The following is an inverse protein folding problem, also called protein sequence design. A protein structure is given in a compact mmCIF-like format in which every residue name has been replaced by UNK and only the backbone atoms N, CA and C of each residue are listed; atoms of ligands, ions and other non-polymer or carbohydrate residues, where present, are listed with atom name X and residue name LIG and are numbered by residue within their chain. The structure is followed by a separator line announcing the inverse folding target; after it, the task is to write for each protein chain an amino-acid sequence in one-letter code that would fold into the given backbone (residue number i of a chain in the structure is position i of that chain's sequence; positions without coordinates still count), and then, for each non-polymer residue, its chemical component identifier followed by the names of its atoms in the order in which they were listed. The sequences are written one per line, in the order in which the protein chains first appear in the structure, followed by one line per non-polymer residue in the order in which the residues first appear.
data_IF_147397345802
#
_entry.id   IF_147397345802
#
_cell.length_a   1.000
_cell.length_b   1.000
_cell.length_c   1.000
_cell.angle_alpha   90.00
_cell.angle_beta   90.00
_cell.angle_gamma   90.00
#
_symmetry.space_group_name_H-M   'P 1'
#
loop_
_entity.id
_entity.type
_entity.pdbx_description
1 polymer ?
#
# COMPACT_ATOMS: atom_id res chain seq x y z
N UNK A 1 40.76 5.03 11.55
CA UNK A 1 39.42 4.15 12.48
C UNK A 1 39.73 3.16 12.79
N UNK A 2 39.68 1.41 12.64
CA UNK A 2 39.14 0.30 12.22
C UNK A 2 38.38 0.64 12.63
N UNK A 3 37.62 0.01 11.20
CA UNK A 3 35.88 -0.25 11.05
C UNK A 3 35.41 -1.56 11.71
N UNK A 4 34.42 -0.86 12.73
CA UNK A 4 34.19 -2.06 13.66
C UNK A 4 33.20 -2.95 12.50
N UNK A 5 33.92 -4.17 13.14
CA UNK A 5 32.95 -5.34 12.14
C UNK A 5 31.62 -5.42 13.61
N UNK A 6 31.03 -5.22 12.81
CA UNK A 6 29.31 -6.13 13.48
C UNK A 6 29.12 -7.77 13.50
N UNK A 7 28.86 -7.86 14.66
CA UNK A 7 28.36 -9.78 14.94
C UNK A 7 26.88 -9.76 14.23
N UNK A 8 26.48 -10.94 13.71
CA UNK A 8 25.24 -11.35 13.30
C UNK A 8 23.93 -10.82 14.30
N UNK A 9 24.82 -11.25 15.94
CA UNK A 9 23.12 -10.89 16.99
C UNK A 9 23.38 -9.44 16.90
N UNK A 10 24.58 -8.46 16.99
CA UNK A 10 24.00 -7.08 16.89
C UNK A 10 23.48 -6.52 15.74
N UNK A 11 23.31 -6.82 14.25
CA UNK A 11 23.02 -6.48 13.39
C UNK A 11 20.97 -6.97 13.65
N UNK A 12 21.07 -7.99 13.82
CA UNK A 12 19.88 -8.44 14.46
C UNK A 12 18.94 -7.69 15.51
N UNK A 13 19.67 -7.60 16.79
CA UNK A 13 19.26 -6.52 17.26
C UNK A 13 19.16 -5.25 16.62
N UNK A 14 19.79 -4.69 16.17
CA UNK A 14 19.58 -2.95 15.22
C UNK A 14 17.92 -3.06 14.57
N UNK A 15 17.93 -4.56 13.71
CA UNK A 15 17.25 -4.93 12.90
C UNK A 15 15.19 -5.07 14.03
N UNK A 16 15.61 -5.54 15.25
CA UNK A 16 14.60 -5.47 15.94
C UNK A 16 13.82 -4.32 16.62
N UNK A 17 15.63 -3.03 16.94
CA UNK A 17 15.02 -2.07 17.23
C UNK A 17 14.15 -1.05 16.77
N UNK A 18 15.42 -1.08 15.22
CA UNK A 18 14.06 -0.72 14.08
C UNK A 18 13.10 -0.40 14.03
N UNK A 19 12.53 -1.89 14.28
CA UNK A 19 10.84 -2.04 13.77
C UNK A 19 10.25 -2.14 14.89
N UNK A 20 10.86 -1.28 16.19
CA UNK A 20 9.69 -1.54 16.96
C UNK A 20 10.18 -2.93 17.87
N UNK A 21 10.59 -4.06 17.69
CA UNK A 21 10.23 -5.44 18.28
C UNK A 21 11.07 -5.50 19.39
N UNK A 22 12.22 -4.69 20.01
CA UNK A 22 12.60 -4.61 21.30
C UNK A 22 11.69 -4.71 22.50
N UNK A 23 11.14 -3.28 22.21
CA UNK A 23 10.82 -2.72 23.10
C UNK A 23 9.42 -2.26 22.12
N UNK A 24 8.07 -2.01 23.31
CA UNK A 24 7.02 -1.67 22.87
C UNK A 24 7.71 0.40 22.69
N UNK A 25 6.64 0.70 21.78
CA UNK A 25 6.94 2.21 21.63
C UNK A 25 5.98 2.53 22.17
N UNK A 26 6.01 4.22 22.43
CA UNK A 26 4.78 5.23 23.30
C UNK A 26 4.74 5.86 21.80
N UNK A 27 4.23 5.80 20.42
CA UNK A 27 3.85 6.14 19.72
C UNK A 27 2.32 6.47 19.15
N UNK A 28 1.80 7.31 18.70
CA UNK A 28 0.68 7.04 17.93
C UNK A 28 0.95 6.03 16.63
N UNK A 29 -0.35 5.41 16.61
CA UNK A 29 -0.78 4.32 15.30
C UNK A 29 -0.05 5.39 14.07
N UNK A 30 -0.11 6.24 13.70
CA UNK A 30 0.45 6.99 12.15
C UNK A 30 1.88 6.95 12.54
N UNK A 31 2.45 7.51 13.68
CA UNK A 31 3.71 7.73 13.97
C UNK A 31 4.54 6.41 13.86
N UNK A 32 4.10 5.37 14.39
CA UNK A 32 4.42 4.21 14.44
C UNK A 32 4.42 3.48 12.91
N UNK A 33 3.38 3.81 12.04
CA UNK A 33 3.16 3.80 10.76
C UNK A 33 4.25 4.08 9.67
N UNK A 34 4.61 5.59 9.85
CA UNK A 34 5.46 6.04 8.98
C UNK A 34 6.71 5.53 9.69
N UNK A 35 7.24 5.40 10.86
CA UNK A 35 8.11 4.84 11.12
C UNK A 35 8.95 3.92 10.39
N UNK A 36 7.81 2.46 9.93
CA UNK A 36 7.74 1.32 9.70
C UNK A 36 8.07 1.72 7.97
N UNK A 37 7.22 3.03 6.88
CA UNK A 37 7.27 3.24 6.14
C UNK A 37 6.13 2.32 5.68
N UNK A 38 5.13 1.98 6.76
CA UNK A 38 4.35 1.36 6.04
C UNK A 38 4.47 0.15 6.46
N UNK A 39 3.18 -0.61 6.81
CA UNK A 39 3.01 -2.33 6.82
C UNK A 39 2.21 -3.33 5.95
N UNK A 40 2.59 -4.11 5.76
CA UNK A 40 2.21 -5.11 4.85
C UNK A 40 0.79 -5.67 5.24
N UNK A 41 -0.15 -5.60 4.55
CA UNK A 41 -1.74 -5.74 5.26
C UNK A 41 -2.32 -6.71 3.84
N UNK A 42 -1.96 -7.52 3.40
CA UNK A 42 -2.34 -8.56 2.66
C UNK A 42 -3.48 -9.45 3.57
N UNK A 43 -3.30 -9.34 5.05
CA UNK A 43 -4.35 -9.94 5.46
C UNK A 43 -4.93 -8.94 6.47
N UNK A 44 -6.00 -8.38 6.68
CA UNK A 44 -6.30 -7.37 7.30
C UNK A 44 -6.51 -7.36 8.48
N UNK A 45 -6.24 -8.46 9.48
CA UNK A 45 -5.76 -8.78 10.79
C UNK A 45 -3.90 -8.71 11.46
N UNK A 46 -3.28 -8.43 10.30
CA UNK A 46 -1.51 -8.73 10.20
C UNK A 46 -1.67 -7.39 10.92
N UNK A 47 -1.96 -6.22 10.57
CA UNK A 47 -1.41 -4.64 11.14
C UNK A 47 -2.07 -4.69 12.25
N UNK A 48 -3.37 -4.88 12.78
CA UNK A 48 -3.35 -5.08 14.34
C UNK A 48 -2.54 -5.78 15.32
N UNK A 49 -2.21 -6.99 14.27
CA UNK A 49 -1.04 -7.57 15.81
C UNK A 49 0.69 -7.11 15.65
N UNK A 50 0.53 -6.47 14.40
CA UNK A 50 2.08 -5.97 14.08
C UNK A 50 1.37 -4.84 14.66
N UNK A 51 0.87 -3.53 15.69
CA UNK A 51 0.76 -2.63 16.28
C UNK A 51 0.72 -2.79 17.60
N UNK A 52 -0.01 -3.91 17.65
CA UNK A 52 -0.08 -4.72 19.12
C UNK A 52 1.40 -4.84 19.59
N UNK A 53 1.78 -5.60 18.67
CA UNK A 53 3.21 -6.46 19.21
C UNK A 53 4.24 -4.96 19.04
N UNK A 54 4.14 -4.11 18.95
CA UNK A 54 4.97 -2.71 18.67
C UNK A 54 4.66 -1.23 19.30
N UNK A 55 3.54 -1.66 19.93
CA UNK A 55 2.83 -0.22 20.91
C UNK A 55 2.46 -0.71 22.07
N UNK A 56 3.14 0.70 23.03
CA UNK A 56 2.00 0.33 24.65
C UNK A 56 0.64 0.68 24.26
N UNK A 57 0.13 -0.10 25.47
CA UNK A 57 -1.65 0.06 25.61
C UNK A 57 -2.21 0.15 23.68
N UNK A 58 -1.68 -0.06 22.79
CA UNK A 58 -2.17 -0.31 21.74
C UNK A 58 -3.74 -0.79 21.81
N UNK A 59 -4.37 -0.41 21.59
CA UNK A 59 -6.41 -0.95 21.20
C UNK A 59 -6.38 -0.53 19.67
N UNK A 60 -7.15 -1.88 19.44
CA UNK A 60 -8.01 -2.27 18.06
C UNK A 60 -8.65 -0.71 17.48
N UNK A 61 -9.26 -0.13 18.36
CA UNK A 61 -10.08 0.84 18.28
C UNK A 61 -9.21 2.18 18.04
N UNK A 62 -8.15 1.99 17.75
CA UNK A 62 -6.93 3.00 18.08
C UNK A 62 -6.43 2.88 16.60
N UNK A 63 -6.81 1.64 15.60
CA UNK A 63 -6.08 2.02 14.39
C UNK A 63 -7.75 2.01 13.69
N UNK A 64 -8.88 1.43 14.10
CA UNK A 64 -9.93 1.36 13.43
C UNK A 64 -9.92 3.23 12.97
N UNK A 65 -9.84 3.95 13.94
CA UNK A 65 -11.00 5.24 14.37
C UNK A 65 -9.15 5.75 12.95
N UNK A 66 -8.31 5.82 13.48
CA UNK A 66 -6.90 6.19 11.91
C UNK A 66 -7.42 5.96 10.68
N UNK A 67 -7.75 4.98 10.39
CA UNK A 67 -8.71 4.63 8.97
C UNK A 67 -10.22 4.95 8.86
N UNK A 68 -10.55 5.13 9.63
CA UNK A 68 -12.12 5.39 9.59
C UNK A 68 -12.09 7.51 9.08
N UNK A 69 -10.66 7.93 9.84
CA UNK A 69 -10.14 9.45 9.76
C UNK A 69 -9.46 9.41 8.50
N UNK A 70 -9.33 8.69 7.75
CA UNK A 70 -8.74 8.57 6.37
C UNK A 70 -7.20 8.80 6.60
N UNK A 71 -6.39 8.87 7.61
CA UNK A 71 -5.36 9.54 7.79
C UNK A 71 -4.63 7.77 7.54
N UNK A 72 -4.93 6.74 7.67
CA UNK A 72 -4.14 5.34 7.33
C UNK A 72 -5.12 4.94 6.65
N UNK A 73 -4.71 4.40 5.36
CA UNK A 73 -4.85 3.81 3.95
C UNK A 73 -4.04 2.25 3.44
N UNK A 74 -5.20 1.72 3.17
CA UNK A 74 -4.85 0.41 2.29
C UNK A 74 -4.64 0.42 0.93
N UNK A 75 -3.21 0.21 0.60
CA UNK A 75 -3.83 0.69 -1.18
C UNK A 75 -2.53 -0.41 -1.57
N UNK A 76 -2.02 -0.64 -2.83
CA UNK A 76 -1.05 -0.99 -3.54
C UNK A 76 0.20 -0.32 -3.50
N UNK A 77 1.09 -0.81 -2.85
CA UNK A 77 3.19 0.09 -2.73
C UNK A 77 3.65 -0.17 -2.71
N UNK A 78 4.83 -0.49 -1.40
CA UNK A 78 6.24 -1.39 -1.65
C UNK A 78 5.52 -2.74 -2.45
N UNK A 79 6.86 -3.05 -3.45
CA UNK A 79 7.01 -4.65 -3.96
C UNK A 79 5.79 -4.80 -4.38
N UNK A 80 4.70 -4.24 -4.90
CA UNK A 80 3.04 -4.45 -5.65
C UNK A 80 2.32 -5.07 -4.52
N UNK A 81 2.53 -5.13 -2.89
CA UNK A 81 1.64 -6.10 -2.20
C UNK A 81 1.09 -4.65 -1.63
N UNK A 82 -0.47 -5.33 -1.08
CA UNK A 82 -1.13 -3.89 0.19
C UNK A 82 -0.05 -4.21 1.53
N UNK A 83 -0.34 -2.55 1.47
CA UNK A 83 0.54 -2.03 2.81
C UNK A 83 -0.97 -1.24 3.12
N UNK A 84 -0.99 -1.10 4.61
CA UNK A 84 -1.04 -0.26 5.54
C UNK A 84 -0.37 0.62 5.47
N UNK A 85 -0.40 2.53 5.05
CA UNK A 85 0.21 3.59 4.93
C UNK A 85 -0.67 4.83 5.68
N UNK A 86 0.24 5.66 6.12
CA UNK A 86 -0.60 6.94 6.74
C UNK A 86 -0.61 7.57 4.89
N UNK A 87 -1.82 8.59 4.60
CA UNK A 87 -2.50 9.17 3.90
C UNK A 87 -1.28 9.82 3.32
N UNK A 88 -0.81 10.59 3.93
CA UNK A 88 0.31 11.86 3.80
C UNK A 88 1.37 11.12 3.48
N UNK A 89 2.11 9.54 3.17
CA UNK A 89 3.19 8.88 3.03
C UNK A 89 2.50 8.39 1.87
N UNK A 90 1.50 7.98 1.91
CA UNK A 90 0.87 7.43 0.05
C UNK A 90 1.07 8.49 -0.71
N UNK A 91 0.50 9.43 -0.61
CA UNK A 91 0.38 10.84 -1.43
C UNK A 91 1.62 11.16 -1.76
N UNK A 92 2.69 10.93 -0.70
CA UNK A 92 4.08 11.33 -1.38
C UNK A 92 4.67 10.72 -1.55
N UNK A 93 4.60 9.02 -2.14
CA UNK A 93 5.67 8.40 -2.30
C UNK A 93 4.90 7.56 -3.40
N UNK A 94 3.27 7.58 -3.50
CA UNK A 94 3.30 6.78 -4.90
C UNK A 94 3.66 7.32 -6.23
N UNK A 95 4.13 8.14 -6.42
CA UNK A 95 5.06 8.80 -7.67
C UNK A 95 6.24 8.46 -7.36
N UNK A 96 7.13 8.15 -6.55
CA UNK A 96 8.52 7.42 -6.45
C UNK A 96 8.21 6.06 -6.84
N UNK A 97 7.64 5.26 -6.37
CA UNK A 97 6.64 3.87 -6.65
C UNK A 97 6.76 3.52 -7.82
N UNK A 98 5.83 4.33 -8.45
CA UNK A 98 5.50 4.18 -10.26
C UNK A 98 6.05 3.58 -10.97
N UNK A 99 7.62 3.53 -11.17
CA UNK A 99 8.23 2.62 -12.14
C UNK A 99 8.20 1.44 -12.17
N UNK A 100 8.48 1.07 -10.33
CA UNK A 100 8.38 -0.64 -9.95
C UNK A 100 6.90 -0.78 -9.93
N UNK A 101 5.94 -0.57 -10.29
CA UNK A 101 4.67 -0.91 -10.08
C UNK A 101 4.41 -0.76 -11.46
N UNK A 102 4.81 -0.54 -12.29
CA UNK A 102 5.12 -0.70 -14.19
C UNK A 102 5.32 -1.59 -14.23
N UNK A 103 6.80 -1.50 -13.82
CA UNK A 103 7.59 -3.13 -13.95
C UNK A 103 7.03 -4.48 -13.70
N UNK A 104 6.57 -4.17 -12.39
CA UNK A 104 5.74 -5.71 -11.88
C UNK A 104 4.55 -5.56 -13.13
N UNK A 105 3.80 -4.74 -13.80
CA UNK A 105 2.65 -5.41 -14.30
C UNK A 105 3.16 -5.19 -15.69
N UNK A 106 4.01 -5.20 -16.23
CA UNK A 106 4.75 -5.66 -17.52
C UNK A 106 5.31 -6.80 -17.15
N UNK A 107 5.74 -7.68 -16.13
CA UNK A 107 5.93 -8.79 -16.07
C UNK A 107 5.12 -9.39 -15.94
N UNK A 108 3.78 -9.48 -15.21
CA UNK A 108 3.05 -10.23 -15.00
C UNK A 108 2.42 -10.35 -16.69
N UNK A 109 2.27 -9.53 -17.65
CA UNK A 109 1.49 -9.62 -18.45
C UNK A 109 2.25 -10.13 -19.37
N UNK A 110 3.92 -10.32 -19.99
CA UNK A 110 4.24 -11.29 -20.37
C UNK A 110 4.02 -12.54 -20.62
N UNK A 111 3.86 -12.93 -21.62
CA UNK A 111 3.53 -14.02 -22.61
C UNK A 111 1.77 -14.01 -22.06
N UNK A 112 0.70 -12.80 -21.68
CA UNK A 112 -0.33 -12.92 -21.53
C UNK A 112 -0.91 -12.53 -22.92
N UNK A 113 -0.44 -11.94 -24.31
CA UNK A 113 -0.75 -11.30 -25.03
C UNK A 113 -0.69 -9.83 -25.21
N UNK A 114 -0.18 -9.15 -26.15
CA UNK A 114 -0.29 -7.36 -25.74
C UNK A 114 -2.05 -7.00 -25.99
N UNK A 115 -2.15 -5.70 -25.37
CA UNK A 115 -3.45 -4.74 -24.97
C UNK A 115 -3.29 -3.51 -25.23
N UNK A 116 -3.36 -2.54 -25.26
CA UNK A 116 -4.21 -0.99 -25.28
C UNK A 116 -3.63 -1.01 -24.04
N UNK A 117 -2.82 -0.62 -23.11
CA UNK A 117 -3.25 -0.53 -21.82
C UNK A 117 -3.40 0.68 -21.87
N UNK A 118 -3.27 2.05 -22.67
CA UNK A 118 -4.00 3.48 -22.34
C UNK A 118 -5.72 3.37 -22.06
N UNK A 119 -6.04 2.45 -23.38
CA UNK A 119 -7.27 2.11 -23.19
C UNK A 119 -7.79 1.06 -21.73
N UNK A 120 -7.23 0.67 -21.42
CA UNK A 120 -8.19 -0.26 -20.39
C UNK A 120 -7.93 0.64 -19.24
N UNK A 121 -6.54 1.56 -18.82
CA UNK A 121 -6.82 2.42 -17.71
C UNK A 121 -7.60 3.63 -17.69
N UNK A 122 -7.94 4.26 -18.91
CA UNK A 122 -9.10 5.32 -19.15
C UNK A 122 -10.54 4.90 -18.69
N UNK A 123 -10.79 3.41 -19.54
CA UNK A 123 -12.04 3.12 -18.91
C UNK A 123 -12.18 2.27 -17.52
N UNK A 124 -11.19 1.79 -16.99
CA UNK A 124 -11.33 1.17 -15.43
C UNK A 124 -11.22 2.65 -14.58
N UNK A 125 -10.63 3.72 -15.04
CA UNK A 125 -10.70 4.93 -14.13
C UNK A 125 -11.68 5.50 -14.08
N UNK A 126 -12.59 5.67 -15.58
CA UNK A 126 -13.99 5.87 -15.41
C UNK A 126 -14.84 4.90 -14.56
N UNK A 127 -14.78 3.77 -14.99
CA UNK A 127 -15.61 3.27 -13.80
C UNK A 127 -15.38 2.95 -12.41
N UNK A 128 -14.29 2.88 -11.82
CA UNK A 128 -14.14 2.93 -10.67
C UNK A 128 -14.74 4.88 -9.71
N UNK A 129 -14.22 5.65 -10.79
CA UNK A 129 -14.50 7.11 -10.40
C UNK A 129 -16.08 7.42 -9.76
N UNK A 130 -17.27 6.15 -10.88
CA UNK A 130 -18.44 6.35 -10.71
C UNK A 130 -18.88 6.10 -8.95
N UNK A 131 -18.22 4.95 -8.18
CA UNK A 131 -18.34 4.38 -7.59
C UNK A 131 -17.41 3.32 -7.25
N UNK A 132 -16.60 3.05 -5.81
CA UNK A 132 -16.34 2.15 -5.12
C UNK A 132 -16.64 1.12 -6.28
N UNK A 133 -15.21 -0.19 -6.61
CA UNK A 133 -15.88 -1.56 -6.94
C UNK A 133 -15.02 -2.61 -6.44
N UNK A 134 -15.25 -3.72 -6.73
CA UNK A 134 -14.71 -4.57 -6.39
C UNK A 134 -13.77 -4.90 -7.86
N UNK A 135 -12.63 -5.69 -7.59
CA UNK A 135 -11.81 -6.56 -8.58
C UNK A 135 -12.28 -7.11 -9.36
N UNK A 136 -13.77 -7.99 -8.37
CA UNK A 136 -14.74 -8.93 -9.87
C UNK A 136 -15.26 -7.73 -10.69
N UNK A 137 -15.73 -7.14 -9.93
CA UNK A 137 -16.69 -6.00 -11.28
C UNK A 137 -15.57 -5.86 -12.45
N UNK A 138 -14.77 -5.05 -11.77
CA UNK A 138 -13.70 -4.56 -13.02
C UNK A 138 -13.24 -5.44 -13.68
N UNK A 139 -13.14 -7.14 -13.48
CA UNK A 139 -12.72 -7.84 -14.10
C UNK A 139 -13.74 -7.81 -15.13
N UNK A 140 -14.94 -8.16 -14.89
CA UNK A 140 -16.12 -8.38 -15.81
C UNK A 140 -16.18 -7.13 -16.93
N UNK A 141 -15.60 -5.71 -16.55
CA UNK A 141 -15.88 -4.81 -16.79
C UNK A 141 -14.57 -4.74 -17.88
N UNK A 142 -13.45 -5.34 -18.15
CA UNK A 142 -12.88 -5.64 -18.73
C UNK A 142 -12.54 -6.85 -19.73
N UNK A 143 -13.27 -7.28 -19.72
CA UNK A 143 -13.51 -8.78 -20.06
C UNK A 143 -14.60 -8.41 -21.25
N UNK A 144 -15.42 -7.83 -21.11
CA UNK A 144 -16.39 -6.76 -22.38
C UNK A 144 -15.88 -6.07 -22.94
N UNK A 145 -14.65 -5.09 -22.40
CA UNK A 145 -13.89 -4.02 -22.71
C UNK A 145 -12.97 -4.44 -24.46
N UNK A 146 -12.64 -5.88 -24.07
CA UNK A 146 -11.57 -6.40 -24.79
C UNK A 146 -11.55 -8.62 -24.45
N UNK A 147 -12.02 -8.67 -25.64
CA UNK A 147 -12.72 -10.43 -24.97
C UNK A 147 -11.77 -11.58 -24.97
N UNK A 148 -10.32 -11.12 -25.99
CA UNK A 148 -9.66 -11.74 -26.10
C UNK A 148 -8.76 -11.77 -25.50
N UNK A 149 -8.26 -10.74 -25.02
CA UNK A 149 -7.22 -10.35 -24.03
C UNK A 149 -7.41 -11.04 -22.64
N UNK A 150 -6.00 -10.94 -22.37
CA UNK A 150 -6.22 -11.66 -20.63
C UNK A 150 -6.86 -10.95 -19.57
N UNK A 151 -7.66 -11.36 -18.97
CA UNK A 151 -8.26 -10.11 -18.04
C UNK A 151 -7.46 -10.51 -16.58
N UNK A 152 -6.57 -11.25 -16.47
CA UNK A 152 -5.79 -11.32 -15.06
C UNK A 152 -4.72 -10.11 -15.41
N UNK A 153 -4.20 -10.27 -16.91
CA UNK A 153 -2.96 -8.74 -16.86
C UNK A 153 -3.31 -7.51 -17.02
N UNK A 154 -4.69 -7.21 -17.39
CA UNK A 154 -5.66 -6.00 -17.67
C UNK A 154 -5.69 -5.93 -15.95
N UNK A 155 -6.65 -6.60 -15.46
CA UNK A 155 -6.76 -6.63 -13.64
C UNK A 155 -5.73 -5.84 -12.94
N UNK A 156 -4.47 -6.76 -13.00
CA UNK A 156 -2.99 -6.33 -12.75
C UNK A 156 -2.39 -4.75 -12.99
N UNK A 157 -2.57 -4.83 -14.22
CA UNK A 157 -2.27 -3.62 -14.66
C UNK A 157 -3.03 -2.74 -14.57
N UNK A 158 -4.53 -2.34 -14.05
CA UNK A 158 -5.64 -1.69 -13.03
C UNK A 158 -4.52 -1.05 -11.83
N UNK A 159 -4.42 -2.09 -11.18
CA UNK A 159 -4.26 -2.31 -9.92
C UNK A 159 -2.92 -1.58 -9.61
N UNK A 160 -1.60 -1.66 -10.37
CA UNK A 160 -0.48 -0.93 -10.34
C UNK A 160 -0.17 0.29 -10.97
N UNK A 161 -1.10 0.89 -11.83
CA UNK A 161 -1.20 2.32 -12.76
C UNK A 161 -1.82 2.66 -12.02
N UNK A 162 -2.99 2.46 -11.53
CA UNK A 162 -4.15 3.64 -11.07
C UNK A 162 -3.93 3.43 -9.65
N UNK A 163 -3.49 4.56 -8.87
CA UNK A 163 -3.73 5.00 -7.72
C UNK A 163 -4.85 4.36 -6.50
N UNK A 164 -4.88 3.11 -6.73
CA UNK A 164 -6.39 2.72 -5.84
C UNK A 164 -6.42 2.56 -4.01
N UNK A 165 -7.28 2.61 -3.45
CA UNK A 165 -6.99 2.50 -1.78
C UNK A 165 -8.89 1.77 -1.86
N UNK A 166 -8.11 0.76 -0.35
CA UNK A 166 -9.32 -0.10 0.04
C UNK A 166 -10.63 0.73 0.59
N UNK A 167 -11.90 0.58 -0.08
CA UNK A 167 -12.88 1.08 1.07
C UNK A 167 -12.80 0.18 2.14
N UNK A 168 -12.68 1.47 3.54
CA UNK A 168 -12.96 0.01 4.83
C UNK A 168 -14.71 -0.04 5.47
N UNK A 169 -14.35 -1.18 6.05
CA UNK A 169 -15.96 -1.37 6.68
C UNK A 169 -15.94 -1.19 7.91
N UNK A 170 -17.18 -0.92 8.73
CA UNK A 170 -17.35 -0.59 9.96
C UNK A 170 -17.27 -1.44 10.76
N UNK A 171 -17.01 -2.72 10.57
CA UNK A 171 -16.75 -3.87 11.25
C UNK A 171 -15.60 -4.83 11.35
N UNK A 172 -15.13 -6.27 12.11
CA UNK A 172 -14.55 -6.84 12.16
C UNK A 172 -12.41 -6.10 11.77
N UNK A 173 -11.97 -6.58 11.05
CA UNK A 173 -10.60 -5.40 11.00
C UNK A 173 -10.61 -4.52 9.98
N UNK A 174 -11.47 -3.90 9.79
CA UNK A 174 -11.87 -2.49 8.84
C UNK A 174 -12.07 -2.59 7.51
N UNK A 175 -11.51 -4.26 7.15
CA UNK A 175 -11.49 -4.35 5.53
C UNK A 175 -12.00 -5.59 5.20
N UNK A 176 -13.45 -5.41 4.17
CA UNK A 176 -14.01 -6.93 3.87
C UNK A 176 -12.64 -8.01 3.24
N UNK A 177 -13.41 -8.94 3.43
CA UNK A 177 -12.60 -9.83 2.60
C UNK A 177 -12.92 -9.92 0.71
N UNK A 178 -14.52 -8.95 0.28
CA UNK A 178 -14.57 -9.02 -0.67
C UNK A 178 -14.43 -7.14 -1.07
N UNK A 179 -13.45 -6.84 -1.18
CA UNK A 179 -12.74 -5.42 -1.03
C UNK A 179 -12.94 -4.94 -2.16
N UNK A 180 -13.82 -3.66 -2.02
CA UNK A 180 -13.98 -2.56 -2.33
C UNK A 180 -12.64 -1.56 -2.70
N UNK A 181 -12.54 -1.43 -4.21
CA UNK A 181 -11.38 0.15 -4.44
C UNK A 181 -12.01 1.50 -4.81
N UNK A 182 -11.70 2.27 -4.31
CA UNK A 182 -11.54 3.49 -5.13
C UNK A 182 -10.53 4.32 -5.56
N UNK A 183 -10.79 5.50 -6.32
CA UNK A 183 -9.57 6.16 -6.62
C UNK A 183 -8.94 7.23 -5.36
N UNK A 184 -7.57 6.80 -5.28
CA UNK A 184 -6.82 7.51 -3.82
C UNK A 184 -6.95 9.13 -3.38
N UNK A 185 -7.00 9.87 -4.70
CA UNK A 185 -6.72 11.54 -4.71
C UNK A 185 -8.39 11.68 -4.53
N UNK A 186 -9.26 11.23 -4.61
CA UNK A 186 -11.09 11.37 -4.50
C UNK A 186 -11.03 11.24 -3.31
N UNK A 187 -11.42 9.85 -2.52
CA UNK A 187 -11.11 9.28 -1.50
C UNK A 187 -10.45 10.25 -0.69
N UNK A 188 -9.08 10.72 -0.38
CA UNK A 188 -7.88 11.57 0.24
C UNK A 188 -8.50 12.58 0.74
N UNK A 189 -9.85 13.21 -1.08
CA UNK A 189 -9.76 14.75 -1.10
C UNK A 189 -8.49 15.73 -1.45
N UNK A 190 -7.19 14.52 -2.33
CA UNK A 190 -5.61 15.38 -1.71
C UNK A 190 -5.41 14.80 -3.23
N UNK A 191 -4.13 15.92 -4.01
CA UNK A 191 -3.66 15.08 -5.20
C UNK A 191 -2.36 14.69 -4.70
N UNK A 192 -2.16 13.28 -5.49
CA UNK A 192 -0.76 13.00 -5.27
C UNK A 192 0.42 13.58 -5.72
N UNK A 193 1.25 13.92 -4.81
CA UNK A 193 2.80 14.74 -5.34
C UNK A 193 3.06 14.21 -6.75
N UNK A 194 3.89 15.35 -7.27
CA UNK A 194 4.20 14.81 -8.81
C UNK A 194 5.48 14.46 -8.61
N UNK A 195 5.85 15.07 -7.33
CA UNK A 195 7.64 14.71 -7.03
C UNK A 195 8.23 13.74 -6.64
N UNK A 196 9.46 13.05 -7.40
CA UNK A 196 9.95 11.79 -7.15
C UNK A 196 10.90 11.86 -5.66
N UNK A 197 9.84 11.69 -4.59
CA UNK A 197 10.69 11.49 -3.22
C UNK A 197 11.03 10.20 -3.18
N UNK A 198 11.27 9.21 -4.16
CA UNK A 198 12.39 8.27 -4.16
C UNK A 198 13.78 7.94 -2.77
N UNK A 199 14.40 9.19 -3.01
CA UNK A 199 15.62 9.25 -1.90
C UNK A 199 14.98 9.54 -0.59
N UNK A 200 14.08 10.28 -0.15
CA UNK A 200 13.65 10.70 1.00
C UNK A 200 12.62 9.18 1.59
N UNK A 201 11.98 8.42 0.59
CA UNK A 201 11.76 6.87 0.92
C UNK A 201 12.46 5.94 1.05
N UNK A 202 13.70 5.93 0.09
CA UNK A 202 15.13 4.98 0.65
C UNK A 202 15.89 5.18 1.69
N UNK A 203 15.79 7.02 2.38
CA UNK A 203 16.25 7.13 3.64
C UNK A 203 15.23 6.24 4.87
N UNK A 204 14.06 7.02 4.80
CA UNK A 204 13.29 6.09 5.90
C UNK A 204 13.37 5.23 5.95
N UNK A 205 13.70 4.34 4.68
CA UNK A 205 13.41 2.88 4.78
C UNK A 205 14.46 2.07 5.46
N UNK A 206 15.67 2.52 5.10
CA UNK A 206 17.37 2.09 5.58
C UNK A 206 17.88 2.84 6.83
N UNK A 207 17.30 4.12 7.04
CA UNK A 207 17.53 4.87 7.67
C UNK A 207 16.90 4.83 9.16
N UNK A 208 15.62 4.57 8.73
CA UNK A 208 14.80 4.71 10.26
C UNK A 208 15.07 5.83 11.17
N UNK A 209 15.54 6.73 11.32
CA UNK A 209 15.81 7.55 12.37
C UNK A 209 15.71 6.98 13.69
N UNK A 210 16.84 7.12 14.79
CA UNK A 210 16.75 6.09 16.31
C UNK A 210 15.75 7.15 17.01
#
# INVERSE_FOLDING_TARGET
MADRILKLRELNRATLARQMLLERAKLSVPAAIERLVGMQAQLASAPYVGLWTRLRDFKREDLAKEIERRRVVKATFMRGTLHLVTADDYLRFRTALRPLLVEAASTIAKGRGEFDVDKVLKAARKFIGEKPRTFAEISEMLARLMPDVDVGAMRYTVRTHIPLVQVPIASGWSYSSKPEFTLAEEWMGQKISPKDNLRELVKRYFGGEP
#
